data_IF_691631707592
#
_entry.id   IF_691631707592
#
_cell.length_a   1.000
_cell.length_b   1.000
_cell.length_c   1.000
_cell.angle_alpha   90.00
_cell.angle_beta   90.00
_cell.angle_gamma   90.00
#
_symmetry.space_group_name_H-M   'P 1'
#
loop_
_entity.id
_entity.type
_entity.pdbx_description
1 polymer ?
#
# COMPACT_ATOMS: atom_id res chain seq x y z
N UNK A 1 5.94 -28.20 14.75
CA UNK A 1 4.69 -27.45 14.99
C UNK A 1 4.75 -26.03 14.94
N UNK A 2 4.50 -24.90 13.94
CA UNK A 2 4.59 -23.61 14.61
C UNK A 2 4.11 -23.18 15.61
N UNK A 3 4.10 -22.69 16.49
CA UNK A 3 3.24 -22.04 17.63
C UNK A 3 2.28 -21.02 16.99
N UNK A 4 0.81 -21.06 17.70
CA UNK A 4 0.16 -20.25 17.02
C UNK A 4 0.50 -18.60 17.33
N UNK A 5 1.31 -18.90 18.98
CA UNK A 5 1.37 -17.47 19.51
C UNK A 5 2.38 -16.18 18.09
N UNK A 6 3.64 -17.81 17.60
CA UNK A 6 4.40 -16.99 16.47
C UNK A 6 4.02 -16.59 15.62
N UNK A 7 2.51 -17.21 14.64
CA UNK A 7 2.10 -16.74 13.46
C UNK A 7 1.64 -15.26 13.59
N UNK A 8 0.88 -15.36 14.64
CA UNK A 8 0.08 -13.75 14.81
C UNK A 8 1.79 -12.92 15.29
N UNK A 9 2.52 -13.43 15.85
CA UNK A 9 3.41 -11.78 15.77
C UNK A 9 4.24 -11.85 14.82
N UNK A 10 4.26 -12.80 13.50
CA UNK A 10 4.81 -12.67 12.20
C UNK A 10 3.32 -11.89 11.19
N UNK A 11 2.14 -11.88 11.35
CA UNK A 11 1.23 -11.57 11.27
C UNK A 11 1.51 -9.71 11.70
N UNK A 12 1.80 -9.62 12.65
CA UNK A 12 1.90 -8.21 13.25
C UNK A 12 3.10 -7.39 12.66
N UNK A 13 4.01 -8.41 12.52
CA UNK A 13 5.14 -7.82 11.65
C UNK A 13 5.38 -7.33 10.34
N UNK A 14 4.35 -8.28 9.29
CA UNK A 14 4.25 -8.34 8.29
C UNK A 14 3.32 -6.88 8.21
N UNK A 15 1.99 -6.49 8.64
CA UNK A 15 1.22 -5.44 8.75
C UNK A 15 1.26 -4.19 9.40
N UNK A 16 2.98 -4.01 9.95
CA UNK A 16 3.09 -2.96 10.55
C UNK A 16 4.67 -2.24 9.37
N UNK A 17 5.01 -3.42 8.42
CA UNK A 17 5.66 -3.52 7.65
C UNK A 17 5.06 -2.46 6.37
N UNK A 18 3.94 -3.00 6.23
CA UNK A 18 2.72 -2.58 5.11
C UNK A 18 2.68 -1.47 5.63
N UNK A 19 2.44 -0.75 6.82
CA UNK A 19 1.36 0.80 7.70
C UNK A 19 2.94 1.48 7.17
N UNK A 20 3.95 1.25 7.68
CA UNK A 20 5.42 1.70 7.56
C UNK A 20 5.52 2.13 6.26
N UNK A 21 5.56 1.00 4.97
CA UNK A 21 5.37 1.53 3.59
C UNK A 21 4.59 2.49 3.22
N UNK A 22 3.29 2.35 3.65
CA UNK A 22 2.32 3.28 2.68
C UNK A 22 2.07 4.96 3.63
N UNK A 23 2.48 5.19 5.03
CA UNK A 23 2.83 6.40 5.67
C UNK A 23 4.02 6.68 5.38
N UNK A 24 4.82 6.30 5.46
CA UNK A 24 6.13 7.28 4.76
C UNK A 24 5.88 7.54 3.24
N UNK A 25 5.36 6.58 2.17
CA UNK A 25 5.29 7.18 1.00
C UNK A 25 4.60 7.99 0.66
N UNK A 26 3.13 8.15 1.86
CA UNK A 26 2.35 9.36 2.18
C UNK A 26 3.25 10.61 2.45
N UNK A 27 3.61 10.59 3.36
CA UNK A 27 4.18 11.57 4.03
C UNK A 27 5.15 11.88 3.04
N UNK A 28 6.15 10.96 2.35
CA UNK A 28 7.26 11.72 1.34
C UNK A 28 6.67 12.59 0.31
N UNK A 29 5.61 12.11 -0.32
CA UNK A 29 4.70 12.73 -1.22
C UNK A 29 4.32 14.24 -0.93
N UNK A 30 3.86 14.05 0.29
CA UNK A 30 3.23 15.95 1.04
C UNK A 30 4.51 16.46 1.23
N UNK A 31 5.56 16.08 1.60
CA UNK A 31 6.81 17.30 1.67
C UNK A 31 7.49 16.91 0.76
N UNK A 32 7.29 16.77 -0.47
CA UNK A 32 8.04 16.52 -2.25
C UNK A 32 7.47 18.14 -2.20
N UNK A 33 6.69 19.04 -1.85
CA UNK A 33 6.41 20.44 -2.48
C UNK A 33 6.00 20.06 -4.25
N UNK A 34 5.02 19.22 -4.12
CA UNK A 34 4.33 18.69 -5.29
C UNK A 34 5.25 17.84 -6.93
N UNK A 35 6.85 17.74 -6.39
CA UNK A 35 7.39 16.90 -7.31
C UNK A 35 7.00 15.67 -7.82
N UNK A 36 6.59 14.78 -7.01
CA UNK A 36 6.02 13.74 -6.95
C UNK A 36 4.49 13.83 -8.45
N UNK A 37 3.91 14.92 -8.19
CA UNK A 37 2.75 15.18 -8.84
C UNK A 37 3.59 15.50 -10.24
N UNK A 38 4.11 16.07 -10.14
CA UNK A 38 4.94 17.22 -11.70
C UNK A 38 6.03 15.98 -12.50
N UNK A 39 6.60 15.49 -11.32
CA UNK A 39 7.59 14.25 -12.27
C UNK A 39 6.45 13.29 -13.09
N UNK A 40 5.64 12.54 -12.18
CA UNK A 40 4.78 11.22 -12.57
C UNK A 40 3.72 12.16 -14.28
N UNK A 41 3.49 13.29 -13.66
CA UNK A 41 2.35 14.13 -14.93
C UNK A 41 3.18 14.32 -16.45
N UNK A 42 4.84 15.21 -16.02
CA UNK A 42 5.30 14.55 -17.20
C UNK A 42 5.38 13.82 -18.11
N UNK A 43 6.08 12.94 -17.39
CA UNK A 43 6.22 11.07 -17.39
C UNK A 43 5.05 10.70 -18.67
N UNK A 44 3.73 10.79 -17.75
CA UNK A 44 2.61 10.38 -18.63
C UNK A 44 2.05 11.59 -19.51
N UNK A 45 2.92 12.59 -19.81
CA UNK A 45 2.61 13.49 -21.23
C UNK A 45 3.47 13.06 -22.33
N UNK A 46 4.43 12.51 -21.98
CA UNK A 46 5.94 11.83 -23.07
C UNK A 46 5.16 11.36 -24.25
N UNK A 47 5.74 10.74 -25.00
CA UNK A 47 5.53 9.76 -25.96
C UNK A 47 5.62 8.46 -25.87
N UNK A 48 4.29 7.87 -25.03
CA UNK A 48 3.93 6.83 -24.78
C UNK A 48 2.87 5.61 -25.50
N UNK A 49 3.46 4.48 -25.51
CA UNK A 49 2.72 3.79 -26.45
C UNK A 49 0.94 3.84 -26.40
N UNK A 50 0.97 3.90 -24.81
CA UNK A 50 -0.38 4.07 -24.11
C UNK A 50 -1.12 5.41 -23.68
N UNK A 51 -1.21 6.28 -24.55
CA UNK A 51 -1.82 7.47 -23.74
C UNK A 51 -3.01 7.42 -23.06
N UNK A 52 -3.10 8.07 -21.99
CA UNK A 52 -3.86 7.89 -21.28
C UNK A 52 -4.85 9.49 -21.10
N UNK A 53 -6.28 10.08 -20.98
CA UNK A 53 -6.52 11.40 -20.69
C UNK A 53 -5.70 11.90 -19.94
N UNK A 54 -5.23 13.22 -20.10
CA UNK A 54 -4.21 14.17 -18.87
C UNK A 54 -5.27 14.47 -17.32
N UNK A 55 -6.35 14.22 -17.89
CA UNK A 55 -7.48 15.16 -16.74
C UNK A 55 -7.46 13.48 -15.70
N UNK A 56 -7.31 12.61 -16.17
CA UNK A 56 -7.71 10.98 -15.44
C UNK A 56 -6.02 11.08 -14.81
N UNK A 57 -5.42 10.87 -15.49
CA UNK A 57 -3.67 10.82 -14.81
C UNK A 57 -3.71 12.09 -13.88
N UNK A 58 -4.09 13.13 -13.92
CA UNK A 58 -3.65 14.49 -12.87
C UNK A 58 -4.32 14.17 -11.74
N UNK A 59 -5.62 13.86 -11.92
CA UNK A 59 -6.78 13.43 -10.60
C UNK A 59 -5.96 12.41 -10.13
N UNK A 60 -5.69 11.20 -10.79
CA UNK A 60 -5.46 10.05 -10.14
C UNK A 60 -3.61 9.94 -9.63
N UNK A 61 -3.15 10.98 -9.90
CA UNK A 61 -1.69 11.16 -8.82
C UNK A 61 -2.08 12.19 -7.59
N UNK A 62 -2.75 13.01 -8.14
CA UNK A 62 -3.44 13.64 -6.97
C UNK A 62 -4.14 13.40 -5.53
N UNK A 63 -4.28 12.06 -6.21
CA UNK A 63 -5.10 11.30 -5.32
C UNK A 63 -4.94 10.14 -4.63
N UNK A 64 -3.32 9.66 -4.87
CA UNK A 64 -2.70 9.09 -4.03
C UNK A 64 -2.08 9.15 -3.00
N UNK A 65 -1.42 9.85 -2.36
CA UNK A 65 -0.91 10.01 -1.35
C UNK A 65 -2.18 9.86 -0.25
N UNK A 66 -3.31 10.62 -0.89
CA UNK A 66 -4.39 10.69 0.04
C UNK A 66 -4.75 9.09 0.56
N UNK A 67 -5.03 8.25 -0.58
CA UNK A 67 -4.89 6.61 -0.88
C UNK A 67 -4.48 6.05 0.21
N UNK A 68 -2.75 5.97 -0.06
CA UNK A 68 -1.29 5.99 0.92
C UNK A 68 -1.83 5.73 2.06
N UNK A 69 -1.94 7.04 2.74
CA UNK A 69 -2.60 7.63 4.46
C UNK A 69 -3.73 6.30 4.91
N UNK A 70 -4.72 6.73 3.99
CA UNK A 70 -5.79 6.25 4.54
C UNK A 70 -5.85 4.37 4.59
N UNK A 71 -5.03 4.05 3.60
CA UNK A 71 -5.20 2.59 3.31
C UNK A 71 -3.81 1.88 5.10
N UNK A 72 -2.58 2.78 5.27
CA UNK A 72 -2.11 2.82 5.79
C UNK A 72 -2.85 2.98 7.23
N UNK A 73 -3.37 3.96 7.73
CA UNK A 73 -4.35 4.22 8.69
C UNK A 73 -5.05 3.07 9.07
N UNK A 74 -5.89 2.65 7.93
CA UNK A 74 -6.78 1.32 7.56
C UNK A 74 -6.75 -0.01 8.05
N UNK A 75 -5.13 -0.05 8.05
CA UNK A 75 -4.24 -1.59 8.38
C UNK A 75 -3.74 -1.42 9.88
N UNK A 76 -4.28 -0.61 10.53
CA UNK A 76 -3.94 -0.29 12.18
C UNK A 76 -5.33 -0.95 13.03
N UNK A 77 -6.16 -0.98 11.75
CA UNK A 77 -7.75 -1.59 12.64
C UNK A 77 -7.30 -3.27 12.39
N UNK A 78 -8.05 -4.11 13.55
CA UNK A 78 -7.91 -5.31 13.16
C UNK A 78 -9.76 -6.08 12.24
N UNK A 79 -10.43 -4.74 12.83
CA UNK A 79 -12.08 -5.47 12.67
C UNK A 79 -12.23 -5.44 11.14
N UNK A 80 -11.68 -4.85 10.06
CA UNK A 80 -12.11 -5.14 8.47
C UNK A 80 -10.95 -5.66 7.86
N UNK A 81 -9.63 -6.42 8.74
CA UNK A 81 -8.58 -6.43 7.51
C UNK A 81 -8.95 -7.30 6.57
N UNK A 82 -9.45 -8.20 6.33
CA UNK A 82 -9.96 -8.73 5.02
C UNK A 82 -10.31 -7.50 4.02
N UNK A 83 -11.17 -6.54 3.91
CA UNK A 83 -11.59 -5.47 3.41
C UNK A 83 -10.46 -4.82 2.64
N UNK A 84 -9.18 -4.28 4.07
CA UNK A 84 -8.18 -3.44 3.84
C UNK A 84 -7.57 -4.27 3.15
N UNK A 85 -6.53 -5.00 3.38
CA UNK A 85 -5.70 -6.13 2.47
C UNK A 85 -6.50 -6.19 0.95
N UNK A 86 -7.88 -6.50 0.44
CA UNK A 86 -8.54 -6.01 -0.80
C UNK A 86 -7.88 -4.77 -1.59
N UNK A 87 -8.35 -4.00 -0.54
CA UNK A 87 -8.01 -2.72 -1.62
C UNK A 87 -6.93 -1.80 -0.98
N UNK A 88 -5.72 -2.86 -0.54
CA UNK A 88 -3.92 -2.85 -0.34
C UNK A 88 -3.79 -3.76 -2.00
N UNK A 89 -4.30 -4.33 -2.67
CA UNK A 89 -4.38 -5.12 -3.81
C UNK A 89 -4.62 -4.36 -5.20
N UNK A 90 -6.21 -4.04 -5.08
CA UNK A 90 -6.10 -2.79 -6.03
C UNK A 90 -5.46 -1.48 -6.41
N UNK A 91 -5.34 -1.30 -4.73
CA UNK A 91 -4.08 -0.04 -5.04
C UNK A 91 -3.09 -0.37 -5.83
N UNK A 92 -2.18 -1.61 -5.37
CA UNK A 92 -1.12 -2.34 -5.85
C UNK A 92 -1.08 -2.61 -6.94
N UNK A 93 -1.87 -3.14 -7.43
CA UNK A 93 -2.55 -3.30 -9.42
C UNK A 93 -2.54 -1.96 -10.08
N UNK A 94 -3.09 -0.66 -9.44
CA UNK A 94 -3.37 0.55 -10.08
C UNK A 94 -2.22 1.04 -10.30
N UNK A 95 -1.19 0.99 -9.22
CA UNK A 95 0.35 1.99 -9.33
C UNK A 95 1.05 0.54 -10.36
N UNK A 96 0.89 -0.71 -10.18
CA UNK A 96 1.47 -1.40 -10.97
C UNK A 96 1.06 -0.83 -12.79
N UNK A 97 -0.02 -1.00 -12.73
CA UNK A 97 -0.13 -0.61 -14.40
C UNK A 97 -0.25 0.49 -14.72
N UNK A 98 0.16 1.50 -13.90
CA UNK A 98 0.64 2.81 -14.10
C UNK A 98 2.17 2.73 -14.74
N UNK A 99 3.07 2.29 -14.09
CA UNK A 99 4.28 1.43 -14.14
C UNK A 99 4.89 0.54 -15.06
N UNK A 100 3.58 -0.03 -15.20
CA UNK A 100 3.95 -0.81 -16.80
C UNK A 100 3.38 0.09 -18.12
N UNK A 101 2.77 1.41 -18.29
CA UNK A 101 2.25 2.03 -19.06
C UNK A 101 3.63 3.01 -19.47
N UNK A 102 4.19 3.06 -18.17
CA UNK A 102 5.41 3.97 -18.29
C UNK A 102 6.68 3.20 -18.78
N UNK A 103 6.38 1.93 -18.94
CA UNK A 103 7.54 0.92 -18.95
C UNK A 103 8.74 1.09 -18.51
N UNK A 104 8.29 1.48 -16.55
CA UNK A 104 9.22 1.36 -15.77
C UNK A 104 9.39 -0.25 -14.74
N UNK A 105 10.45 -1.26 -16.12
CA UNK A 105 9.95 -2.71 -15.62
C UNK A 105 10.02 -2.89 -14.03
N UNK A 106 11.80 -2.13 -13.40
CA UNK A 106 12.14 -1.68 -12.13
C UNK A 106 11.05 -2.09 -11.36
N UNK A 107 10.03 -0.21 -11.41
CA UNK A 107 9.41 -0.34 -10.70
C UNK A 107 7.95 -1.44 -10.31
N UNK A 108 7.84 -1.77 -11.39
CA UNK A 108 7.08 -3.17 -11.72
C UNK A 108 7.45 -4.27 -10.87
N UNK A 109 8.50 -4.70 -10.98
CA UNK A 109 8.49 -5.89 -9.84
C UNK A 109 8.81 -5.49 -8.67
N UNK A 110 9.65 -4.76 -8.15
CA UNK A 110 9.34 -3.98 -7.10
C UNK A 110 7.24 -4.21 -6.23
N UNK A 111 6.62 -3.81 -7.10
CA UNK A 111 5.52 -3.60 -6.87
C UNK A 111 4.96 -5.72 -6.80
N UNK A 112 6.04 -6.30 -6.81
CA UNK A 112 5.60 -8.01 -6.20
C UNK A 112 6.35 -8.32 -4.87
N UNK A 113 6.66 -7.49 -4.65
CA UNK A 113 7.20 -7.56 -3.08
C UNK A 113 5.74 -6.89 -2.14
N UNK A 114 5.31 -6.14 -2.72
CA UNK A 114 3.78 -5.66 -1.85
C UNK A 114 2.72 -6.38 -2.08
N UNK A 115 3.18 -7.03 -3.26
CA UNK A 115 1.74 -8.25 -3.55
C UNK A 115 2.09 -9.43 -2.47
N UNK A 116 3.39 -9.69 -2.14
CA UNK A 116 3.78 -10.87 -1.48
C UNK A 116 3.72 -10.41 0.26
N UNK A 117 3.36 -9.05 0.76
CA UNK A 117 3.06 -9.06 1.73
C UNK A 117 1.51 -8.81 2.01
N UNK A 118 0.79 -8.38 1.42
CA UNK A 118 -0.67 -8.58 1.20
C UNK A 118 -1.00 -10.08 1.30
N UNK A 119 -0.24 -10.73 0.80
CA UNK A 119 -1.05 -12.50 0.79
C UNK A 119 -0.49 -13.42 1.91
N UNK A 120 0.50 -12.16 2.57
CA UNK A 120 1.01 -12.98 3.74
C UNK A 120 0.42 -12.62 4.79
N UNK A 121 0.11 -11.56 4.94
CA UNK A 121 -1.32 -10.70 5.75
C UNK A 121 -2.25 -10.86 5.62
N UNK A 122 -2.99 -11.89 4.61
CA UNK A 122 -4.31 -12.62 4.31
C UNK A 122 -4.01 -13.85 4.90
N UNK A 123 -2.98 -14.57 4.33
CA UNK A 123 -3.28 -16.05 4.89
C UNK A 123 -2.84 -16.12 6.50
N UNK A 124 -1.49 -15.07 6.88
CA UNK A 124 -1.57 -14.88 8.63
C UNK A 124 -2.84 -14.75 9.83
N UNK A 125 -2.82 -15.51 10.77
CA UNK A 125 -3.63 -15.58 11.23
C UNK A 125 -3.76 -14.12 12.27
N UNK A 126 -5.12 -13.07 12.03
CA UNK A 126 -5.10 -11.87 12.77
C UNK A 126 -4.52 -12.05 14.07
N UNK A 127 -3.40 -10.92 14.70
CA UNK A 127 -3.11 -10.64 15.98
C UNK A 127 -4.26 -10.17 16.52
N UNK A 128 -3.87 -9.85 17.51
CA UNK A 128 -5.25 -9.16 19.19
C UNK A 128 -5.04 -7.76 18.64
N UNK A 129 -5.88 -6.68 19.00
CA UNK A 129 -5.79 -5.32 18.32
C UNK A 129 -4.79 -4.94 19.40
N UNK A 130 -3.59 -4.22 18.54
CA UNK A 130 -2.38 -2.87 18.79
C UNK A 130 -2.99 -2.11 20.55
N UNK A 131 -4.23 -2.16 20.55
CA UNK A 131 -4.85 -0.95 21.81
C UNK A 131 -5.57 -1.89 22.57
N UNK A 132 -5.68 -3.08 22.86
CA UNK A 132 -6.61 -3.86 23.98
C UNK A 132 -5.49 -4.88 24.45
N UNK A 133 -4.93 -4.21 25.63
CA UNK A 133 -4.58 -4.92 26.62
C UNK A 133 -5.12 -6.09 26.93
N UNK A 134 -4.93 -7.30 27.01
CA UNK A 134 -5.90 -8.54 27.91
C UNK A 134 -5.65 -7.81 28.99
N UNK A 135 -6.93 -7.27 29.94
CA UNK A 135 -7.39 -7.28 31.26
C UNK A 135 -7.60 -8.65 32.08
N UNK A 136 -7.60 -9.50 31.06
CA UNK A 136 -7.99 -10.68 31.48
C UNK A 136 -7.40 -11.95 32.09
N UNK A 137 -6.86 -11.56 33.03
CA UNK A 137 -5.89 -12.89 33.44
C UNK A 137 -6.02 -11.66 35.57
N UNK A 138 -6.95 -11.43 35.66
CA UNK A 138 -6.68 -11.34 37.79
C UNK A 138 -7.56 -12.55 38.02
#
# INVERSE_FOLDING_TARGET
>A
MIEKSRLKDAERVVRLTMVIILLTASISKFFSHGGFYAYYSALFQGDLRIKLPPALVNTYLAIIPFIELTLGLALLSNKYKGYVIYAWFLFIFSLMIGHYILQEWSSVNEMLDYIFLGLLSLVLPNHRSWLCRDTANV
#
